data_IF_161162204741
#
_entry.id   IF_161162204741
#
_cell.length_a   1.000
_cell.length_b   1.000
_cell.length_c   1.000
_cell.angle_alpha   90.00
_cell.angle_beta   90.00
_cell.angle_gamma   90.00
#
_symmetry.space_group_name_H-M   'P 1'
#
loop_
_entity.id
_entity.type
_entity.pdbx_description
1 polymer ?
#
# COMPACT_ATOMS: atom_id res chain seq x y z
N UNK A 1 -49.85 15.73 -37.03
CA UNK A 1 -48.68 15.79 -37.04
C UNK A 1 -48.62 17.35 -36.77
N UNK A 2 -47.75 17.41 -35.94
CA UNK A 2 -46.92 18.67 -35.79
C UNK A 2 -45.81 19.35 -36.69
N UNK A 3 -46.39 20.56 -37.12
CA UNK A 3 -46.16 20.15 -39.08
C UNK A 3 -44.64 21.69 -38.46
N UNK A 4 -44.17 22.24 -37.12
CA UNK A 4 -43.33 23.58 -37.07
C UNK A 4 -42.27 22.82 -36.01
N UNK A 5 -40.90 22.66 -35.91
CA UNK A 5 -40.04 23.11 -35.08
C UNK A 5 -40.47 23.69 -33.94
N UNK A 6 -40.28 23.71 -32.62
CA UNK A 6 -40.19 24.96 -31.82
C UNK A 6 -39.06 25.00 -31.32
N UNK A 7 -38.74 26.22 -31.15
CA UNK A 7 -36.78 26.01 -30.51
C UNK A 7 -37.85 25.67 -28.77
N UNK A 8 -37.23 25.17 -27.89
CA UNK A 8 -37.31 25.01 -26.66
C UNK A 8 -35.99 25.06 -25.41
N UNK A 9 -36.16 25.72 -24.42
CA UNK A 9 -35.12 25.27 -23.44
C UNK A 9 -35.39 24.45 -23.02
N UNK A 10 -34.24 23.12 -22.34
CA UNK A 10 -34.43 22.20 -21.43
C UNK A 10 -33.43 22.45 -19.98
N UNK A 11 -34.62 22.78 -19.23
CA UNK A 11 -33.79 22.79 -17.85
C UNK A 11 -34.08 21.26 -17.02
N UNK A 12 -32.51 20.95 -16.84
CA UNK A 12 -32.23 19.29 -15.94
C UNK A 12 -31.41 19.81 -14.61
N UNK A 13 -32.62 19.46 -13.83
CA UNK A 13 -31.97 19.04 -12.53
C UNK A 13 -31.84 17.36 -12.23
N UNK A 14 -30.31 17.44 -11.80
CA UNK A 14 -29.83 16.07 -12.18
C UNK A 14 -29.22 15.68 -10.43
N UNK A 15 -29.79 15.22 -9.96
CA UNK A 15 -29.18 14.25 -8.67
C UNK A 15 -29.42 13.06 -8.39
N UNK A 16 -28.86 12.32 -7.55
CA UNK A 16 -28.07 11.14 -6.88
C UNK A 16 -29.64 9.93 -6.89
N UNK A 17 -30.26 10.78 -7.16
CA UNK A 17 -31.85 9.43 -6.79
C UNK A 17 -32.87 10.04 -7.84
N UNK A 18 -33.18 11.19 -8.76
CA UNK A 18 -33.92 11.54 -9.49
C UNK A 18 -33.17 12.76 -10.67
N UNK A 19 -33.77 12.65 -11.77
CA UNK A 19 -33.61 13.74 -12.62
C UNK A 19 -34.48 14.23 -13.12
N UNK A 20 -34.95 15.51 -12.99
CA UNK A 20 -35.98 16.75 -13.04
C UNK A 20 -35.88 17.19 -14.12
N UNK A 21 -36.79 17.44 -14.87
CA UNK A 21 -36.85 18.26 -16.86
C UNK A 21 -37.96 18.95 -16.31
N UNK A 22 -37.53 20.27 -17.51
CA UNK A 22 -38.53 21.32 -17.54
C UNK A 22 -38.11 21.65 -18.59
N UNK A 23 -39.33 21.69 -19.75
CA UNK A 23 -38.74 22.15 -21.44
C UNK A 23 -40.09 23.31 -21.31
N UNK A 24 -39.07 24.51 -21.76
CA UNK A 24 -39.59 25.60 -21.75
C UNK A 24 -39.41 26.52 -23.32
N UNK A 25 -40.83 27.16 -23.28
CA UNK A 25 -40.85 27.65 -25.41
C UNK A 25 -40.48 29.15 -24.10
N UNK A 26 -39.41 29.73 -24.71
CA UNK A 26 -38.80 31.07 -24.21
C UNK A 26 -39.70 32.07 -25.09
N UNK A 27 -40.23 32.00 -26.27
CA UNK A 27 -40.21 33.20 -27.05
C UNK A 27 -41.79 33.47 -26.13
N UNK A 28 -42.75 32.33 -25.89
CA UNK A 28 -43.90 32.02 -25.44
C UNK A 28 -44.07 32.28 -23.66
N UNK A 29 -42.74 32.44 -23.23
CA UNK A 29 -42.56 32.33 -21.88
C UNK A 29 -43.66 31.58 -21.26
N UNK A 30 -43.78 29.91 -21.59
CA UNK A 30 -44.30 28.93 -21.74
C UNK A 30 -43.78 28.05 -21.05
N UNK A 31 -44.19 27.14 -19.98
CA UNK A 31 -43.82 25.61 -19.52
C UNK A 31 -44.26 24.83 -20.53
N UNK A 32 -43.82 24.32 -21.47
CA UNK A 32 -44.21 23.21 -22.46
C UNK A 32 -44.48 21.32 -21.45
N UNK A 33 -43.55 21.58 -20.93
CA UNK A 33 -43.72 19.85 -19.54
C UNK A 33 -42.88 20.27 -18.78
N UNK A 34 -43.38 19.25 -17.59
CA UNK A 34 -42.51 19.39 -16.88
C UNK A 34 -42.38 17.78 -16.57
N UNK A 35 -41.13 16.94 -16.16
CA UNK A 35 -40.83 15.65 -16.28
C UNK A 35 -39.93 15.27 -14.27
N UNK A 36 -40.40 14.53 -13.74
CA UNK A 36 -39.31 13.92 -12.76
C UNK A 36 -39.06 12.26 -12.86
N UNK A 37 -37.93 12.02 -12.84
CA UNK A 37 -37.73 10.67 -13.13
C UNK A 37 -36.64 10.12 -11.43
N UNK A 38 -37.51 9.39 -10.86
CA UNK A 38 -36.76 8.74 -9.65
C UNK A 38 -36.33 7.63 -10.54
N UNK A 39 -34.94 7.08 -9.66
CA UNK A 39 -34.48 5.82 -9.45
C UNK A 39 -33.70 5.83 -8.37
N UNK A 40 -33.46 4.36 -8.28
CA UNK A 40 -32.38 4.09 -6.72
C UNK A 40 -31.34 4.62 -7.07
N UNK A 41 -31.12 5.03 -6.08
CA UNK A 41 -29.69 5.28 -5.76
C UNK A 41 -28.84 3.74 -6.00
N UNK A 42 -27.40 4.06 -6.47
CA UNK A 42 -26.14 2.76 -6.82
C UNK A 42 -25.67 2.51 -5.26
N UNK A 43 -26.44 3.15 -3.90
CA UNK A 43 -25.52 2.36 -2.88
C UNK A 43 -26.24 1.58 -2.07
N UNK A 44 -25.64 1.00 -0.55
CA UNK A 44 -26.35 0.29 0.06
C UNK A 44 -27.66 1.16 0.85
N UNK A 45 -29.00 0.82 1.53
CA UNK A 45 -29.80 1.69 2.17
C UNK A 45 -29.36 2.36 3.45
N UNK A 46 -28.42 1.43 4.36
CA UNK A 46 -28.26 1.27 5.60
C UNK A 46 -26.95 2.15 5.62
N UNK A 47 -25.91 1.81 4.50
CA UNK A 47 -24.23 2.51 5.05
C UNK A 47 -24.10 3.24 4.10
N UNK A 48 -24.40 3.88 2.76
CA UNK A 48 -24.38 4.70 1.57
C UNK A 48 -22.85 3.71 0.60
N UNK A 49 -22.86 2.52 0.66
CA UNK A 49 -21.57 2.09 0.19
C UNK A 49 -21.99 2.17 -1.13
N UNK A 50 -21.08 1.83 -2.27
CA UNK A 50 -21.20 1.54 -3.40
C UNK A 50 -21.85 0.32 -3.74
N UNK A 51 -22.73 -0.34 -3.86
CA UNK A 51 -22.93 -1.80 -4.60
C UNK A 51 -22.02 -2.54 -5.21
N UNK A 52 -20.80 -1.78 -5.76
CA UNK A 52 -19.43 -2.33 -6.68
C UNK A 52 -18.60 -2.56 -5.65
N UNK A 53 -18.34 -1.87 -4.53
CA UNK A 53 -17.73 -2.26 -3.53
C UNK A 53 -17.80 -3.79 -2.42
N UNK A 54 -19.32 -3.88 -2.09
CA UNK A 54 -19.62 -4.95 -1.73
C UNK A 54 -19.50 -6.38 -3.02
N UNK A 55 -19.63 -5.92 -3.91
CA UNK A 55 -19.36 -7.42 -4.98
C UNK A 55 -17.97 -7.70 -5.28
N UNK A 56 -16.91 -6.60 -4.88
CA UNK A 56 -15.62 -6.63 -4.99
C UNK A 56 -15.12 -7.74 -3.67
N UNK A 57 -15.41 -6.80 -2.84
CA UNK A 57 -15.20 -7.80 -1.88
C UNK A 57 -15.46 -9.09 -1.22
N UNK A 58 -16.66 -9.23 -1.61
CA UNK A 58 -17.22 -10.76 -2.28
C UNK A 58 -16.31 -11.60 -3.16
N UNK A 59 -15.99 -11.22 -4.31
CA UNK A 59 -15.45 -11.84 -5.11
C UNK A 59 -13.96 -11.76 -4.31
N UNK A 60 -13.27 -10.92 -4.12
CA UNK A 60 -11.97 -11.15 -3.18
C UNK A 60 -11.74 -12.01 -1.97
N UNK A 61 -13.03 -12.19 -1.46
CA UNK A 61 -13.03 -13.53 -0.36
C UNK A 61 -13.28 -14.80 -1.13
N UNK A 62 -13.87 -15.15 -1.94
CA UNK A 62 -14.45 -16.75 -2.53
C UNK A 62 -13.03 -16.94 -3.51
N UNK A 63 -12.05 -15.39 -3.99
CA UNK A 63 -10.86 -16.26 -4.71
C UNK A 63 -10.00 -16.38 -3.72
N UNK A 64 -10.16 -15.73 -2.18
CA UNK A 64 -9.08 -16.36 -1.41
C UNK A 64 -9.21 -17.88 -0.69
N UNK A 65 -10.80 -17.96 -0.80
CA UNK A 65 -11.24 -19.45 -0.29
C UNK A 65 -11.15 -20.44 -1.11
N UNK A 66 -10.76 -20.41 -2.31
CA UNK A 66 -10.80 -21.27 -3.67
C UNK A 66 -9.08 -21.65 -3.74
N UNK A 67 -8.32 -20.27 -3.79
CA UNK A 67 -7.28 -20.55 -3.86
C UNK A 67 -6.21 -20.97 -2.29
N UNK A 68 -6.80 -21.10 -1.44
CA UNK A 68 -6.78 -21.82 0.01
C UNK A 68 -6.87 -23.07 -0.33
N UNK A 69 -8.08 -23.63 -0.97
CA UNK A 69 -8.73 -24.63 -0.86
C UNK A 69 -8.17 -26.00 -2.09
N UNK A 70 -7.27 -25.00 -2.82
CA UNK A 70 -6.62 -25.34 -4.24
C UNK A 70 -5.20 -25.90 -3.89
N UNK A 71 -4.56 -24.84 -3.03
CA UNK A 71 -2.83 -25.15 -2.16
C UNK A 71 -3.21 -26.38 -1.44
N UNK A 72 -4.01 -26.67 -0.22
CA UNK A 72 -4.32 -27.94 0.56
C UNK A 72 -4.56 -28.92 -0.18
N UNK A 73 -5.22 -29.03 -0.99
CA UNK A 73 -5.43 -29.78 -2.26
C UNK A 73 -4.32 -30.21 -3.21
N UNK A 74 -3.27 -29.64 -3.56
CA UNK A 74 -2.13 -29.59 -4.08
C UNK A 74 -1.25 -30.19 -3.03
N UNK A 75 -1.27 -29.75 -2.18
CA UNK A 75 -0.67 -30.63 -0.92
C UNK A 75 -1.04 -31.89 -0.58
N UNK A 76 -1.78 -32.07 -0.05
CA UNK A 76 -2.18 -33.73 -0.43
C UNK A 76 -2.27 -34.23 -1.36
N UNK A 77 -2.28 -33.85 -2.41
CA UNK A 77 -1.33 -34.68 -3.57
C UNK A 77 -0.26 -35.33 -3.65
N UNK A 78 0.54 -34.07 -3.10
CA UNK A 78 1.78 -33.89 -2.94
C UNK A 78 2.15 -35.17 -2.15
N UNK A 79 1.43 -35.11 -1.05
CA UNK A 79 1.78 -36.11 0.33
C UNK A 79 1.35 -37.76 -0.14
N UNK A 80 0.35 -37.90 -1.25
CA UNK A 80 -0.50 -38.73 -1.50
C UNK A 80 1.06 -39.44 -2.35
N UNK A 81 1.33 -38.54 -3.36
CA UNK A 81 2.50 -39.13 -4.12
C UNK A 81 4.11 -39.35 -3.81
N UNK A 82 3.92 -39.12 -2.41
CA UNK A 82 5.32 -39.65 -1.83
C UNK A 82 5.09 -40.38 -0.82
N UNK A 83 3.98 -40.94 -0.80
CA UNK A 83 3.58 -42.32 0.17
C UNK A 83 3.28 -41.58 1.60
N UNK A 84 2.98 -40.61 1.99
CA UNK A 84 3.14 -40.01 3.17
C UNK A 84 1.43 -39.84 3.82
N UNK A 85 0.39 -40.15 2.54
CA UNK A 85 -1.02 -40.32 3.09
C UNK A 85 -1.32 -41.25 2.09
N UNK A 86 -2.46 -42.34 2.53
CA UNK A 86 -3.36 -42.99 1.53
C UNK A 86 -3.97 -42.76 0.96
N UNK A 87 -5.19 -41.56 1.34
CA UNK A 87 -6.01 -40.83 1.21
C UNK A 87 -5.84 -39.31 0.93
N UNK A 88 -6.36 -38.22 0.28
CA UNK A 88 -6.60 -36.89 0.46
C UNK A 88 -7.77 -36.82 0.69
N UNK A 89 -8.07 -37.30 2.47
CA UNK A 89 -8.78 -36.21 2.90
C UNK A 89 -9.28 -35.75 4.38
N UNK A 90 -9.99 -34.88 4.82
CA UNK A 90 -9.73 -34.28 5.78
C UNK A 90 -9.16 -34.97 6.67
N UNK A 91 -9.63 -36.06 7.09
CA UNK A 91 -9.33 -37.04 8.20
C UNK A 91 -7.98 -37.49 8.45
N UNK A 92 -7.40 -37.69 7.28
CA UNK A 92 -5.53 -37.61 6.54
C UNK A 92 -4.94 -36.46 8.14
N UNK A 93 -5.27 -35.70 7.96
CA UNK A 93 -4.59 -34.29 8.98
C UNK A 93 -5.42 -34.41 10.29
N UNK A 94 -6.50 -35.00 10.55
CA UNK A 94 -7.29 -34.43 11.99
C UNK A 94 -6.58 -35.79 12.98
N UNK A 95 -5.91 -35.40 13.92
CA UNK A 95 -5.50 -36.27 14.93
C UNK A 95 -6.80 -35.60 16.10
N UNK A 96 -6.83 -36.62 17.30
CA UNK A 96 -7.78 -36.59 18.42
C UNK A 96 -7.05 -36.94 19.69
N UNK A 97 -5.69 -37.13 19.07
CA UNK A 97 -5.06 -36.86 20.80
C UNK A 97 -3.74 -36.24 20.58
N UNK A 98 -3.83 -35.32 19.32
CA UNK A 98 -2.82 -34.32 19.37
C UNK A 98 -2.64 -33.02 18.22
N UNK A 99 -2.77 -31.91 19.21
CA UNK A 99 -2.47 -30.83 18.62
C UNK A 99 -1.53 -30.65 17.08
N UNK A 100 -1.90 -29.83 16.41
CA UNK A 100 -0.55 -29.14 15.31
C UNK A 100 0.28 -28.37 15.75
N UNK A 101 -0.04 -27.44 16.79
CA UNK A 101 0.71 -26.70 17.43
C UNK A 101 2.17 -27.53 18.23
N UNK A 102 1.49 -28.82 18.89
CA UNK A 102 2.27 -29.34 19.75
C UNK A 102 3.21 -30.38 19.26
N UNK A 103 2.63 -30.69 17.76
CA UNK A 103 3.18 -31.72 16.71
C UNK A 103 4.29 -30.72 15.98
N UNK A 104 3.80 -30.03 16.36
CA UNK A 104 5.22 -28.65 15.68
C UNK A 104 6.55 -28.76 16.34
N UNK A 105 6.02 -28.46 17.64
CA UNK A 105 6.98 -28.14 18.90
C UNK A 105 7.73 -29.40 18.81
N UNK A 106 7.24 -30.64 19.01
CA UNK A 106 7.48 -32.25 19.32
C UNK A 106 8.73 -32.61 17.97
N UNK A 107 8.33 -32.41 16.47
CA UNK A 107 8.66 -32.20 15.46
C UNK A 107 10.43 -31.98 15.40
N UNK A 108 10.49 -31.28 16.20
CA UNK A 108 12.29 -30.30 16.56
C UNK A 108 13.08 -31.45 17.55
N UNK A 109 12.36 -32.45 18.25
CA UNK A 109 12.43 -33.47 19.36
C UNK A 109 13.12 -34.85 19.00
N UNK A 110 11.92 -35.35 18.40
CA UNK A 110 11.20 -36.96 18.06
C UNK A 110 11.17 -36.85 16.40
N UNK A 111 11.45 -38.24 16.16
CA UNK A 111 10.81 -38.46 14.94
C UNK A 111 8.96 -38.96 15.08
N UNK A 112 8.22 -37.66 14.12
CA UNK A 112 6.58 -37.88 14.17
C UNK A 112 6.80 -39.00 12.76
N UNK A 113 5.25 -39.41 14.05
CA UNK A 113 4.63 -40.34 13.17
C UNK A 113 3.69 -39.93 11.61
N UNK A 114 3.87 -41.14 10.18
CA UNK A 114 3.44 -39.99 9.12
C UNK A 114 2.27 -39.14 8.86
N UNK A 115 1.48 -40.24 9.77
CA UNK A 115 0.19 -38.66 10.29
C UNK A 115 0.74 -37.58 10.83
N UNK A 116 1.13 -37.39 11.88
CA UNK A 116 1.72 -36.68 13.19
C UNK A 116 2.22 -35.72 11.76
N UNK A 117 3.31 -36.27 10.77
CA UNK A 117 3.88 -35.12 9.81
C UNK A 117 3.08 -34.37 9.19
N UNK A 118 2.24 -34.88 8.37
CA UNK A 118 1.19 -34.83 7.17
C UNK A 118 0.32 -33.70 7.96
N UNK A 119 0.05 -33.66 9.39
CA UNK A 119 -0.88 -32.73 10.21
C UNK A 119 0.06 -31.47 10.44
N UNK A 120 1.07 -31.63 10.92
CA UNK A 120 2.40 -30.49 10.70
C UNK A 120 2.56 -29.71 9.43
N UNK A 121 2.29 -30.31 8.96
CA UNK A 121 2.74 -29.99 7.54
C UNK A 121 1.47 -28.75 6.54
N UNK A 122 0.28 -30.03 7.03
CA UNK A 122 -0.48 -29.27 6.41
C UNK A 122 -1.41 -28.30 7.20
N UNK A 123 -1.19 -28.11 8.67
CA UNK A 123 -1.17 -26.60 9.64
C UNK A 123 -0.38 -25.25 9.15
N UNK A 124 0.83 -25.70 8.77
CA UNK A 124 1.96 -24.89 8.12
C UNK A 124 1.09 -23.92 6.93
N UNK A 125 0.78 -25.14 5.73
CA UNK A 125 0.38 -24.53 4.89
C UNK A 125 -1.04 -23.51 4.84
N UNK A 126 -2.30 -24.34 5.37
CA UNK A 126 -3.30 -23.93 5.67
C UNK A 126 -3.13 -22.25 6.46
N UNK A 127 -2.20 -22.00 7.80
CA UNK A 127 -2.14 -20.85 8.40
C UNK A 127 -0.73 -19.99 7.68
N UNK A 128 -0.86 -19.87 6.50
CA UNK A 128 1.12 -19.54 6.40
C UNK A 128 1.25 -17.87 6.35
N UNK A 129 0.63 -17.46 7.39
CA UNK A 129 1.37 -15.93 7.91
C UNK A 129 0.68 -14.91 6.73
N UNK A 130 1.36 -13.84 7.64
CA UNK A 130 0.76 -12.50 6.64
C UNK A 130 2.54 -12.43 5.67
N UNK A 131 2.52 -11.86 4.61
CA UNK A 131 3.88 -11.95 3.93
C UNK A 131 3.54 -10.14 3.52
N UNK A 132 4.73 -9.16 3.94
CA UNK A 132 4.94 -7.71 3.35
C UNK A 132 4.84 -7.97 1.91
N UNK A 133 4.23 -7.14 0.94
CA UNK A 133 4.73 -7.07 -0.46
C UNK A 133 5.65 -6.33 -0.51
N UNK A 134 6.36 -4.71 0.27
CA UNK A 134 6.27 -3.90 0.25
C UNK A 134 6.68 -3.19 2.02
N UNK A 135 8.03 -3.08 2.47
CA UNK A 135 8.14 -2.76 3.84
C UNK A 135 7.85 -1.38 4.61
N UNK A 136 7.96 -0.06 3.24
CA UNK A 136 7.02 0.92 3.19
C UNK A 136 5.58 0.93 3.56
N UNK A 137 5.10 0.40 2.26
CA UNK A 137 3.83 0.38 2.48
C UNK A 137 2.75 -0.07 3.34
N UNK A 138 3.33 -1.20 4.00
CA UNK A 138 2.45 -1.84 5.23
C UNK A 138 2.58 -1.25 6.43
N UNK A 139 4.00 0.47 6.46
CA UNK A 139 4.12 1.14 7.41
C UNK A 139 2.95 2.07 7.17
N UNK A 140 2.19 2.75 6.00
CA UNK A 140 1.01 3.19 5.90
C UNK A 140 0.05 2.71 6.00
N UNK A 141 -0.29 1.44 6.33
CA UNK A 141 -2.17 1.31 6.30
C UNK A 141 -1.82 0.46 8.28
N UNK A 142 -2.92 0.97 8.28
CA UNK A 142 -2.99 1.10 9.89
C UNK A 142 -3.10 -0.09 10.70
N UNK A 143 -4.21 -1.33 9.58
CA UNK A 143 -4.33 -2.49 9.61
C UNK A 143 -3.42 -3.42 9.79
N UNK A 144 -2.30 -3.38 8.57
CA UNK A 144 -0.89 -3.98 8.37
C UNK A 144 0.34 -3.41 9.18
N UNK A 145 -0.08 -2.61 9.99
CA UNK A 145 0.75 -2.23 10.64
C UNK A 145 0.68 -2.72 12.22
N UNK A 146 -0.70 -2.78 12.54
CA UNK A 146 -1.09 -3.54 13.51
C UNK A 146 -0.68 -4.98 13.61
N UNK A 147 -0.91 -5.88 12.36
CA UNK A 147 -0.07 -6.93 12.27
C UNK A 147 1.07 -7.09 11.68
N UNK A 148 1.91 -6.32 11.36
CA UNK A 148 3.60 -5.98 11.46
C UNK A 148 4.10 -5.92 13.17
N UNK A 149 3.22 -4.96 13.69
CA UNK A 149 3.81 -4.89 15.33
C UNK A 149 3.75 -6.53 15.80
N UNK A 150 2.14 -7.02 15.79
CA UNK A 150 2.40 -8.51 16.38
C UNK A 150 3.32 -9.30 15.84
N UNK A 151 3.73 -9.21 14.33
CA UNK A 151 4.88 -10.11 13.84
C UNK A 151 6.09 -9.86 14.86
N UNK A 152 6.51 -8.40 14.79
CA UNK A 152 8.10 -8.21 15.52
C UNK A 152 8.07 -8.73 17.32
N UNK A 153 6.61 -8.35 17.98
CA UNK A 153 6.30 -9.03 19.06
C UNK A 153 7.21 -10.44 19.06
N UNK A 154 6.21 -11.39 18.51
CA UNK A 154 6.67 -12.61 18.37
C UNK A 154 7.48 -12.83 17.76
N UNK A 155 9.00 -11.80 17.26
CA UNK A 155 9.93 -12.39 16.61
C UNK A 155 10.93 -12.07 17.84
N UNK A 156 10.95 -11.33 18.68
CA UNK A 156 11.30 -10.35 20.03
C UNK A 156 11.40 -11.59 20.81
N UNK A 157 9.68 -12.34 21.15
CA UNK A 157 9.79 -13.49 22.42
C UNK A 157 10.39 -14.72 21.71
N UNK A 158 10.53 -14.36 20.25
CA UNK A 158 11.60 -15.83 19.51
C UNK A 158 13.01 -15.72 20.37
N UNK A 159 13.72 -14.46 19.91
CA UNK A 159 14.96 -14.13 20.07
C UNK A 159 15.07 -14.14 21.50
N UNK A 160 14.51 -13.63 22.51
CA UNK A 160 14.36 -13.70 23.73
C UNK A 160 15.24 -15.06 24.65
N UNK A 161 16.47 -15.35 24.93
CA UNK A 161 16.96 -16.36 25.68
C UNK A 161 16.62 -17.50 25.10
N UNK A 162 17.01 -17.76 23.66
CA UNK A 162 16.87 -18.62 22.75
C UNK A 162 16.11 -20.18 23.65
N UNK A 163 15.06 -19.61 23.96
CA UNK A 163 14.23 -20.80 24.60
C UNK A 163 13.38 -22.08 23.90
N UNK A 164 13.20 -21.20 22.29
CA UNK A 164 12.23 -21.16 21.51
C UNK A 164 13.50 -21.17 19.99
N UNK A 165 12.48 -22.14 18.91
CA UNK A 165 13.25 -22.51 18.11
C UNK A 165 12.94 -22.29 16.93
N UNK A 166 11.62 -22.38 16.48
CA UNK A 166 10.35 -21.57 15.92
C UNK A 166 9.49 -21.17 16.28
N UNK A 167 8.13 -20.46 15.44
CA UNK A 167 7.06 -20.15 15.56
C UNK A 167 5.69 -21.21 15.99
N UNK A 168 5.87 -22.03 15.57
CA UNK A 168 5.46 -23.23 15.91
C UNK A 168 5.39 -23.64 18.04
N UNK A 169 6.73 -23.58 17.63
CA UNK A 169 6.98 -24.06 19.31
C UNK A 169 6.75 -23.02 20.01
N UNK A 170 7.11 -21.72 19.81
CA UNK A 170 6.46 -20.67 20.80
C UNK A 170 5.50 -20.50 20.66
N UNK A 171 4.33 -20.70 20.22
CA UNK A 171 3.04 -20.81 19.80
C UNK A 171 2.54 -22.43 20.85
N UNK A 172 3.13 -23.27 21.01
CA UNK A 172 2.74 -24.30 21.59
C UNK A 172 2.98 -24.27 23.17
N UNK A 173 4.29 -23.75 23.23
CA UNK A 173 4.96 -23.71 24.68
C UNK A 173 5.09 -22.18 25.33
N UNK A 174 4.96 -21.33 25.24
CA UNK A 174 4.94 -19.61 25.43
C UNK A 174 3.11 -19.86 25.86
N UNK A 175 3.37 -18.80 27.19
CA UNK A 175 2.56 -18.59 28.19
C UNK A 175 1.08 -17.62 27.28
N UNK A 176 2.07 -16.74 27.00
CA UNK A 176 0.96 -15.85 25.66
C UNK A 176 -0.18 -16.96 24.75
N UNK A 177 0.62 -17.80 24.26
CA UNK A 177 -0.20 -18.43 23.89
C UNK A 177 -1.25 -19.84 24.39
N UNK A 178 -1.25 -19.71 25.39
CA UNK A 178 -1.80 -20.90 26.56
C UNK A 178 -3.55 -20.50 26.27
N UNK A 179 -3.93 -19.49 26.54
CA UNK A 179 -5.17 -19.18 26.46
C UNK A 179 -5.91 -19.28 25.14
N UNK A 180 -5.31 -18.91 23.88
CA UNK A 180 -5.57 -19.03 22.45
C UNK A 180 -4.15 -19.20 21.53
N UNK A 181 -4.17 -20.04 20.89
CA UNK A 181 -3.09 -19.98 20.06
C UNK A 181 -3.63 -19.04 18.30
N UNK A 182 -4.74 -18.58 18.34
CA UNK A 182 -5.50 -17.66 16.79
C UNK A 182 -5.89 -16.94 17.60
N UNK A 183 -5.67 -15.21 16.89
CA UNK A 183 -6.13 -14.02 16.88
C UNK A 183 -7.52 -14.16 17.36
N UNK A 184 -8.02 -13.64 18.55
CA UNK A 184 -9.41 -12.68 18.78
C UNK A 184 -9.81 -12.03 18.97
N UNK A 185 -11.14 -11.41 18.96
CA UNK A 185 -11.75 -9.71 18.80
C UNK A 185 -10.96 -8.71 18.13
N UNK A 186 -10.53 -8.53 17.09
CA UNK A 186 -9.36 -7.97 16.36
C UNK A 186 -8.51 -7.43 16.77
N UNK A 187 -7.67 -8.06 17.77
CA UNK A 187 -6.72 -8.72 18.42
C UNK A 187 -5.45 -9.13 16.85
N UNK A 188 -4.59 -8.58 16.60
CA UNK A 188 -3.57 -9.28 15.84
C UNK A 188 -2.34 -9.69 16.34
N UNK A 189 -1.92 -10.16 17.92
CA UNK A 189 -0.78 -10.66 18.66
C UNK A 189 -0.49 -12.44 18.11
N UNK A 190 -0.91 -12.56 17.72
CA UNK A 190 -0.89 -14.11 17.70
C UNK A 190 -0.28 -14.03 16.17
N UNK A 191 0.02 -13.02 15.01
CA UNK A 191 0.00 -13.17 14.01
C UNK A 191 1.93 -13.72 13.69
N UNK A 192 1.69 -14.35 12.48
CA UNK A 192 3.29 -14.87 12.20
C UNK A 192 3.84 -14.27 10.92
N UNK A 193 5.24 -13.95 10.35
CA UNK A 193 5.22 -13.70 8.95
C UNK A 193 5.24 -15.06 8.46
N UNK A 194 4.99 -14.58 7.20
CA UNK A 194 5.23 -16.26 6.07
C UNK A 194 7.10 -16.78 6.42
N UNK A 195 7.33 -15.86 6.13
CA UNK A 195 9.39 -16.03 6.38
C UNK A 195 9.42 -16.97 7.56
N UNK A 196 9.33 -16.48 9.05
CA UNK A 196 9.32 -17.16 10.04
C UNK A 196 8.96 -18.94 9.91
N UNK A 197 7.55 -18.82 9.12
CA UNK A 197 6.94 -20.28 8.70
C UNK A 197 7.49 -20.65 7.68
N UNK A 198 8.47 -20.36 7.07
CA UNK A 198 9.21 -20.54 5.75
C UNK A 198 10.55 -21.54 6.85
N UNK A 199 11.08 -20.75 7.38
CA UNK A 199 11.90 -20.88 8.34
C UNK A 199 11.96 -22.02 9.37
N UNK A 200 10.59 -22.29 10.18
CA UNK A 200 10.34 -23.26 10.91
C UNK A 200 9.77 -24.58 10.09
N UNK A 201 9.99 -24.53 8.54
CA UNK A 201 9.33 -25.60 7.95
C UNK A 201 10.50 -26.37 7.56
N UNK A 202 11.84 -25.21 7.07
CA UNK A 202 13.46 -25.55 6.90
C UNK A 202 13.28 -26.48 8.18
N UNK A 203 13.72 -26.11 9.52
CA UNK A 203 13.80 -26.15 10.47
C UNK A 203 13.17 -27.86 11.16
N UNK A 204 12.24 -27.62 10.87
CA UNK A 204 11.27 -29.15 10.69
C UNK A 204 11.77 -30.14 10.02
N UNK A 205 11.92 -30.19 8.68
CA UNK A 205 12.37 -30.94 7.87
C UNK A 205 13.74 -31.53 7.85
N UNK A 206 14.32 -30.51 8.28
CA UNK A 206 15.93 -30.89 9.08
C UNK A 206 15.90 -32.00 9.77
N UNK A 207 15.64 -31.34 11.05
CA UNK A 207 15.02 -32.35 12.33
C UNK A 207 14.57 -33.57 11.88
N UNK A 208 13.59 -33.83 10.87
CA UNK A 208 12.97 -34.92 10.79
C UNK A 208 13.62 -35.57 9.87
N UNK A 209 14.55 -35.18 8.88
CA UNK A 209 15.71 -35.88 8.34
C UNK A 209 16.63 -36.68 9.12
N UNK A 210 17.23 -35.56 10.00
CA UNK A 210 17.91 -36.18 11.50
C UNK A 210 17.30 -37.21 11.81
N UNK A 211 16.30 -37.41 11.99
CA UNK A 211 15.59 -38.79 12.66
C UNK A 211 15.57 -39.61 11.99
N UNK A 212 15.42 -39.66 10.81
CA UNK A 212 15.55 -40.99 9.59
C UNK A 212 14.20 -41.14 9.22
N UNK A 213 13.27 -39.67 9.45
CA UNK A 213 11.68 -39.69 8.40
C UNK A 213 11.86 -39.62 6.89
N UNK A 214 11.70 -41.13 5.94
CA UNK A 214 11.84 -41.08 4.83
C UNK A 214 11.05 -40.04 3.88
N UNK A 215 10.17 -39.48 4.77
CA UNK A 215 9.24 -38.57 3.73
C UNK A 215 9.61 -36.85 4.28
N UNK A 216 10.29 -36.77 4.76
CA UNK A 216 11.60 -35.64 4.71
C UNK A 216 12.91 -35.42 3.91
N UNK A 217 12.49 -35.78 2.48
CA UNK A 217 13.75 -35.69 1.15
C UNK A 217 13.47 -34.16 1.06
N UNK A 218 14.46 -34.24 0.23
CA UNK A 218 14.60 -32.44 0.09
C UNK A 218 14.11 -32.08 -1.24
N UNK A 219 13.17 -32.71 -1.94
CA UNK A 219 12.75 -32.80 -3.49
C UNK A 219 11.43 -32.51 -3.06
N UNK A 220 10.52 -33.15 -1.86
CA UNK A 220 9.21 -32.59 -0.78
C UNK A 220 9.40 -31.52 -0.42
N UNK A 221 10.36 -31.25 0.65
CA UNK A 221 10.61 -30.27 1.36
C UNK A 221 10.63 -28.60 0.46
N UNK A 222 11.28 -28.64 -0.83
CA UNK A 222 11.10 -27.82 -2.01
C UNK A 222 9.89 -27.46 -2.72
N UNK A 223 9.13 -28.49 -2.78
CA UNK A 223 7.33 -28.84 -3.20
C UNK A 223 6.63 -27.69 -2.34
N UNK A 224 7.13 -28.62 -1.19
CA UNK A 224 6.45 -27.80 -0.18
C UNK A 224 6.18 -26.29 0.53
N UNK A 225 7.61 -25.63 0.41
CA UNK A 225 7.89 -24.23 0.35
C UNK A 225 7.40 -23.74 -1.06
N UNK A 226 7.62 -24.32 -2.07
CA UNK A 226 7.18 -23.53 -3.37
C UNK A 226 5.49 -23.21 -2.84
N UNK A 227 4.63 -24.19 -2.33
CA UNK A 227 3.53 -23.86 -2.09
C UNK A 227 3.34 -23.10 -0.83
N UNK A 228 3.95 -22.70 0.59
CA UNK A 228 3.89 -22.44 1.21
C UNK A 228 3.97 -20.73 0.68
N UNK A 229 5.02 -20.01 0.31
CA UNK A 229 5.30 -19.00 -0.97
C UNK A 229 4.48 -18.52 -1.73
N UNK A 230 3.60 -19.16 -2.64
CA UNK A 230 2.82 -19.40 -4.01
C UNK A 230 1.87 -18.04 -3.72
N UNK A 231 2.08 -17.14 -4.60
CA UNK A 231 0.99 -16.21 -4.93
C UNK A 231 0.95 -15.43 -6.15
N UNK A 232 -0.32 -14.99 -6.23
CA UNK A 232 -0.13 -14.26 -7.19
C UNK A 232 0.35 -12.60 -7.47
N UNK A 233 1.16 -12.23 -8.28
CA UNK A 233 1.88 -11.05 -8.27
C UNK A 233 -0.24 -10.11 -8.02
N UNK A 234 0.53 -8.72 -7.47
CA UNK A 234 -0.23 -7.82 -7.25
C UNK A 234 -0.19 -7.13 -8.31
N UNK A 235 -1.39 -5.65 -8.41
CA UNK A 235 -1.67 -5.40 -10.07
C UNK A 235 -0.03 -4.12 -9.56
N UNK A 236 0.80 -4.71 -10.71
CA UNK A 236 2.10 -3.58 -10.75
C UNK A 236 2.54 -3.46 -12.04
N UNK A 237 3.40 -2.69 -12.28
CA UNK A 237 4.16 -2.36 -13.65
C UNK A 237 2.93 -1.91 -14.55
N UNK A 238 3.05 -2.86 -15.70
CA UNK A 238 2.03 -2.42 -16.85
C UNK A 238 0.50 -2.46 -16.71
N UNK A 239 0.35 -3.62 -15.54
CA UNK A 239 -1.15 -3.75 -15.33
C UNK A 239 -1.68 -2.58 -14.69
N UNK A 240 -1.15 -1.86 -13.95
CA UNK A 240 -0.81 -1.13 -12.79
C UNK A 240 -0.77 0.72 -14.09
N UNK A 241 0.07 0.73 -14.77
CA UNK A 241 -0.09 2.01 -15.97
C UNK A 241 -1.26 1.77 -16.50
N UNK A 242 -1.30 0.79 -16.96
CA UNK A 242 -2.96 0.67 -17.94
C UNK A 242 -4.39 0.71 -17.22
N UNK A 243 -4.19 1.43 -15.92
CA UNK A 243 -4.89 2.01 -14.98
C UNK A 243 -4.66 3.90 -14.83
N UNK A 244 -3.50 4.21 -15.00
CA UNK A 244 -3.14 5.87 -14.73
C UNK A 244 -3.82 6.47 -16.07
N UNK A 245 -4.65 7.45 -16.08
CA UNK A 245 -4.85 8.57 -17.07
C UNK A 245 -4.04 9.05 -17.96
N UNK A 246 -4.32 9.48 -19.00
CA UNK A 246 -3.49 9.64 -19.95
C UNK A 246 -3.35 11.33 -19.44
N UNK A 247 -2.23 11.82 -20.52
CA UNK A 247 -1.38 13.85 -20.28
C UNK A 247 -3.09 14.50 -20.64
N UNK A 248 -2.74 15.71 -20.42
CA UNK A 248 -4.03 16.56 -21.23
C UNK A 248 -3.59 17.26 -22.25
N UNK A 249 -2.16 16.86 -22.40
CA UNK A 249 -1.83 17.91 -23.84
C UNK A 249 -1.81 16.65 -24.69
N UNK A 250 -0.63 15.85 -24.58
CA UNK A 250 -0.37 14.63 -25.05
C UNK A 250 -1.38 13.08 -25.02
N UNK A 251 -2.15 12.72 -25.93
CA UNK A 251 -3.30 12.15 -25.36
C UNK A 251 -2.53 10.24 -25.58
N UNK A 252 -1.43 10.57 -26.27
CA UNK A 252 -0.86 8.85 -26.29
C UNK A 252 0.00 8.56 -25.12
N UNK A 253 0.40 9.71 -24.32
CA UNK A 253 1.25 9.40 -22.88
C UNK A 253 0.40 9.63 -22.04
N UNK A 254 1.11 8.36 -20.67
CA UNK A 254 0.02 8.33 -19.29
C UNK A 254 0.81 9.68 -18.86
N UNK A 255 0.04 9.92 -17.32
CA UNK A 255 0.54 11.03 -16.72
C UNK A 255 1.67 10.57 -15.68
N UNK A 256 2.35 11.69 -15.76
CA UNK A 256 3.88 11.46 -14.67
C UNK A 256 3.73 11.09 -13.43
N UNK A 257 4.46 10.52 -12.44
CA UNK A 257 3.93 9.83 -10.96
C UNK A 257 4.32 11.50 -10.37
N UNK A 258 3.09 11.96 -9.46
CA UNK A 258 3.52 12.83 -8.72
C UNK A 258 4.83 13.20 -7.92
N UNK A 259 4.70 11.96 -7.43
CA UNK A 259 6.61 11.94 -6.88
C UNK A 259 7.85 12.35 -7.48
N UNK A 260 7.86 12.26 -8.89
CA UNK A 260 8.31 12.42 -9.93
C UNK A 260 9.39 14.08 -9.71
N UNK A 261 10.85 14.50 -9.47
CA UNK A 261 11.50 15.62 -9.50
C UNK A 261 10.35 16.72 -10.48
N UNK A 262 10.30 16.27 -11.68
CA UNK A 262 9.90 17.56 -12.48
C UNK A 262 8.09 17.79 -12.11
N UNK A 263 7.52 16.49 -11.79
CA UNK A 263 5.95 17.30 -11.55
C UNK A 263 5.93 17.49 -9.92
N UNK A 264 6.94 17.70 -8.85
CA UNK A 264 7.23 18.54 -7.97
C UNK A 264 7.19 19.50 -8.41
N UNK A 265 8.33 20.10 -9.15
CA UNK A 265 8.93 20.74 -9.32
C UNK A 265 7.71 21.79 -10.81
N UNK A 266 6.86 21.12 -11.48
CA UNK A 266 6.17 21.67 -11.73
C UNK A 266 4.59 22.58 -10.95
N UNK A 267 4.25 21.77 -9.77
CA UNK A 267 3.72 22.05 -8.88
C UNK A 267 3.86 23.35 -7.70
N UNK A 268 5.15 23.12 -7.69
CA UNK A 268 6.18 23.94 -7.02
C UNK A 268 5.85 25.45 -7.81
N UNK A 269 6.50 25.81 -9.57
CA UNK A 269 6.56 26.86 -10.14
C UNK A 269 5.04 27.48 -10.08
N UNK A 270 3.64 26.03 -10.13
CA UNK A 270 2.40 27.10 -10.30
C UNK A 270 1.95 27.43 -9.08
N UNK A 271 2.33 27.04 -7.99
CA UNK A 271 1.97 27.46 -6.85
C UNK A 271 3.11 29.19 -6.49
N UNK A 272 4.13 28.95 -6.99
CA UNK A 272 4.98 30.03 -6.79
C UNK A 272 4.55 31.69 -7.93
N UNK A 273 4.42 30.86 -9.05
CA UNK A 273 3.83 31.90 -9.95
C UNK A 273 1.92 32.31 -9.58
N UNK A 274 1.36 31.64 -9.19
CA UNK A 274 0.12 32.07 -8.67
C UNK A 274 0.18 33.08 -7.16
N UNK A 275 1.58 32.77 -6.05
CA UNK A 275 1.25 33.57 -5.37
C UNK A 275 1.34 35.04 -5.32
N UNK A 276 0.77 35.99 -4.76
CA UNK A 276 0.24 37.13 -4.97
C UNK A 276 0.42 37.75 -3.53
N UNK A 277 1.35 38.93 -3.28
CA UNK A 277 1.73 39.67 -1.73
C UNK A 277 0.73 41.17 -2.33
N UNK A 278 -0.53 41.21 -1.21
CA UNK A 278 -1.42 42.25 -0.77
C UNK A 278 -1.00 42.80 0.14
N UNK A 279 -1.07 44.10 -0.22
CA UNK A 279 -0.94 45.56 0.75
C UNK A 279 -1.92 46.55 0.36
N UNK A 280 -2.83 47.16 1.22
CA UNK A 280 -3.14 48.06 0.68
C UNK A 280 -4.47 47.50 0.12
N UNK A 281 -5.03 46.40 -0.15
CA UNK A 281 -5.83 46.07 -1.13
C UNK A 281 -5.52 45.19 -2.14
N UNK A 282 -4.40 46.22 -2.93
CA UNK A 282 -3.91 46.04 -3.81
C UNK A 282 -3.01 44.11 -4.07
N UNK A 283 -3.25 43.76 -4.90
CA UNK A 283 -2.26 42.16 -4.90
C UNK A 283 -1.34 42.45 -6.22
N UNK A 284 -0.53 42.49 -6.05
CA UNK A 284 0.68 41.80 -6.92
C UNK A 284 1.34 40.68 -7.40
N UNK A 285 1.90 40.07 -8.04
CA UNK A 285 2.70 38.49 -8.52
C UNK A 285 3.90 39.37 -7.49
N UNK A 286 4.78 37.91 -7.83
CA UNK A 286 6.36 38.11 -7.04
C UNK A 286 7.14 38.85 -8.34
N UNK A 287 7.79 39.56 -8.09
CA UNK A 287 8.80 39.93 -9.14
C UNK A 287 9.92 38.85 -9.19
N UNK A 288 10.66 39.01 -10.65
CA UNK A 288 11.66 38.11 -11.21
C UNK A 288 12.62 37.62 -9.74
N UNK A 289 12.87 38.45 -9.58
CA UNK A 289 14.11 38.46 -8.31
C UNK A 289 13.55 37.92 -6.65
N UNK A 290 12.57 38.24 -6.62
CA UNK A 290 11.78 37.62 -5.42
C UNK A 290 11.36 36.30 -5.95
N UNK A 291 10.80 35.70 -7.27
CA UNK A 291 11.14 34.23 -7.82
C UNK A 291 12.38 33.55 -7.55
N UNK A 292 13.65 34.48 -8.04
CA UNK A 292 15.10 33.55 -7.85
C UNK A 292 15.04 33.21 -6.80
N UNK A 293 14.76 33.99 -5.57
CA UNK A 293 15.46 34.13 -4.40
C UNK A 293 15.04 32.95 -3.64
N UNK A 294 13.94 32.37 -4.22
CA UNK A 294 12.97 31.67 -3.48
C UNK A 294 12.81 30.10 -3.77
N UNK A 295 13.40 30.19 -4.97
CA UNK A 295 12.73 28.87 -6.39
C UNK A 295 13.59 27.43 -5.89
N UNK A 296 14.33 27.57 -5.23
CA UNK A 296 15.28 26.01 -4.95
C UNK A 296 14.95 26.23 -3.34
N UNK A 297 14.43 26.67 -2.31
CA UNK A 297 14.32 26.93 -1.41
C UNK A 297 13.38 25.77 -1.02
N UNK A 298 12.40 25.01 -1.52
CA UNK A 298 11.82 23.74 -0.96
C UNK A 298 12.90 22.63 -1.54
N UNK A 299 13.70 23.09 -1.87
CA UNK A 299 14.84 21.62 -2.60
C UNK A 299 15.98 21.82 -1.72
N UNK A 300 16.39 22.82 -0.74
CA UNK A 300 17.41 22.54 0.04
C UNK A 300 16.99 22.34 1.60
N UNK A 301 15.95 22.67 1.71
CA UNK A 301 14.66 22.75 3.03
C UNK A 301 14.00 22.02 3.17
N UNK A 302 13.67 20.86 4.04
CA UNK A 302 12.56 19.81 3.66
C UNK A 302 10.90 20.55 3.54
N UNK A 303 10.92 21.45 4.40
CA UNK A 303 9.31 21.79 4.42
C UNK A 303 9.71 23.86 3.86
N UNK A 304 9.20 24.42 3.24
CA UNK A 304 8.98 25.22 3.57
C UNK A 304 7.39 26.38 3.64
N UNK A 305 7.49 27.17 4.75
CA UNK A 305 6.36 27.66 5.35
C UNK A 305 5.76 29.14 4.76
N UNK A 306 5.12 29.28 4.89
CA UNK A 306 4.97 31.21 4.69
C UNK A 306 5.32 32.21 5.53
N UNK A 307 5.37 31.57 6.73
CA UNK A 307 6.45 32.68 7.46
C UNK A 307 7.83 32.14 6.94
N UNK A 308 8.80 31.30 6.72
CA UNK A 308 10.14 31.47 5.56
C UNK A 308 9.78 32.00 4.33
N UNK A 309 8.68 31.89 3.70
CA UNK A 309 8.76 32.58 2.64
C UNK A 309 8.77 33.80 2.99
N UNK A 310 8.53 34.84 3.72
CA UNK A 310 8.03 36.40 3.87
C UNK A 310 9.22 36.43 4.25
N UNK A 311 10.31 35.88 5.23
CA UNK A 311 11.76 35.77 5.08
C UNK A 311 12.66 36.29 4.44
N UNK A 312 12.75 35.20 3.48
CA UNK A 312 13.03 35.15 2.45
C UNK A 312 12.85 36.30 1.25
N UNK A 313 11.67 36.56 1.21
CA UNK A 313 11.00 37.65 0.38
C UNK A 313 11.50 38.53 0.61
N UNK A 314 11.83 38.87 2.33
CA UNK A 314 11.99 40.43 2.43
C UNK A 314 10.85 41.12 3.25
N UNK A 315 9.64 40.48 3.25
CA UNK A 315 8.35 41.32 3.15
C UNK A 315 8.02 41.93 4.39
N UNK A 316 7.84 43.12 4.60
CA UNK A 316 6.85 44.13 6.05
C UNK A 316 5.48 43.46 6.33
N UNK A 317 5.61 44.07 7.35
CA UNK A 317 4.24 43.82 8.50
C UNK A 317 2.89 43.38 7.80
N UNK A 318 2.95 44.60 6.86
CA UNK A 318 1.68 44.83 6.62
C UNK A 318 1.22 44.05 5.54
N UNK A 319 2.33 43.48 4.75
CA UNK A 319 2.17 42.76 3.58
C UNK A 319 1.59 41.08 4.05
N UNK A 320 0.39 40.53 3.06
CA UNK A 320 -0.17 39.22 3.27
C UNK A 320 -0.24 38.37 1.61
N UNK A 321 -0.29 37.23 2.09
CA UNK A 321 -0.21 36.19 1.15
C UNK A 321 -1.82 35.88 0.77
N UNK A 322 -1.82 36.26 -0.83
CA UNK A 322 -3.39 35.91 -0.83
C UNK A 322 -3.59 34.20 -0.93
N UNK A 323 -3.17 33.14 -0.44
CA UNK A 323 -3.30 32.18 -0.24
C UNK A 323 -3.50 31.76 1.14
N UNK A 324 -3.76 32.91 2.36
CA UNK A 324 -3.56 32.34 3.29
C UNK A 324 -4.73 33.56 3.61
N UNK A 325 -5.66 32.92 5.11
CA UNK A 325 -6.47 33.62 5.66
C UNK A 325 -6.00 33.94 6.88
N UNK A 326 -6.19 35.59 7.19
CA UNK A 326 -5.57 36.11 7.93
C UNK A 326 -7.04 36.60 9.50
N UNK A 327 -7.76 35.87 8.73
CA UNK A 327 -9.48 35.92 9.83
C UNK A 327 -8.66 35.39 11.25
N UNK A 328 -8.97 36.01 12.37
CA UNK A 328 -9.29 35.58 13.66
C UNK A 328 -10.04 34.20 13.57
N UNK A 329 -9.81 32.96 14.11
CA UNK A 329 -10.89 32.34 14.41
C UNK A 329 -11.55 32.56 16.14
N UNK A 330 -12.81 32.49 15.61
CA UNK A 330 -13.92 33.31 17.07
C UNK A 330 -13.84 31.48 18.17
N UNK A 331 -12.93 31.01 17.80
CA UNK A 331 -12.77 29.19 18.40
C UNK A 331 -11.36 29.41 19.53
N UNK A 332 -10.71 30.56 19.52
CA UNK A 332 -9.94 30.59 20.62
C UNK A 332 -8.54 29.81 20.17
N UNK A 333 -7.97 29.70 19.05
CA UNK A 333 -6.63 29.03 18.65
C UNK A 333 -6.37 30.06 17.78
N UNK A 334 -5.47 31.29 18.08
CA UNK A 334 -4.71 32.27 17.51
C UNK A 334 -3.28 31.53 16.82
N UNK A 335 -3.04 30.79 16.18
CA UNK A 335 -1.95 30.51 15.19
C UNK A 335 -1.86 31.05 14.07
N UNK A 336 -0.51 31.65 14.21
CA UNK A 336 0.11 32.55 12.72
C UNK A 336 -0.34 31.27 11.78
N UNK A 337 -1.29 31.94 11.04
CA UNK A 337 -1.71 31.42 9.34
C UNK A 337 -0.17 31.05 8.98
N UNK A 338 0.60 31.93 8.77
CA UNK A 338 1.82 31.71 8.01
C UNK A 338 3.03 30.61 8.53
N UNK A 339 2.17 29.91 9.79
CA UNK A 339 3.05 28.52 10.29
C UNK A 339 2.64 27.66 8.98
N UNK A 340 1.61 27.49 8.27
CA UNK A 340 1.40 26.60 7.17
C UNK A 340 2.16 26.64 6.05
N UNK A 341 2.57 25.27 5.95
CA UNK A 341 3.61 24.79 4.79
C UNK A 341 2.70 25.32 3.41
N UNK A 342 3.64 25.74 2.98
CA UNK A 342 3.53 26.61 1.37
C UNK A 342 3.80 25.54 0.22
N UNK A 343 4.84 25.16 0.64
CA UNK A 343 5.34 23.88 -0.35
C UNK A 343 6.23 22.76 0.55
N UNK A 344 6.48 21.82 -0.10
CA UNK A 344 7.26 20.56 0.77
C UNK A 344 7.57 19.52 -0.93
N UNK A 345 8.89 19.75 -1.01
CA UNK A 345 9.31 18.24 -2.01
C UNK A 345 9.58 16.91 -1.57
N UNK A 346 8.26 16.30 -0.57
CA UNK A 346 8.65 15.18 0.16
C UNK A 346 9.23 13.94 -0.70
N UNK A 347 8.93 14.16 -1.88
CA UNK A 347 9.62 12.37 -2.79
C UNK A 347 10.97 13.01 -2.84
N UNK A 348 11.36 14.12 -3.10
CA UNK A 348 13.03 14.59 -3.28
C UNK A 348 13.44 14.22 -1.83
N UNK A 349 12.91 14.53 -0.83
CA UNK A 349 13.90 14.71 0.38
C UNK A 349 13.47 13.72 0.35
N UNK A 350 12.53 12.65 0.82
CA UNK A 350 12.61 10.96 0.93
C UNK A 350 13.83 10.14 0.05
N UNK A 351 14.19 10.92 -1.14
CA UNK A 351 15.23 10.13 -1.85
C UNK A 351 16.56 10.26 -1.36
N UNK A 352 16.62 12.08 -1.08
CA UNK A 352 17.40 12.60 -0.19
C UNK A 352 17.90 11.32 0.78
N UNK A 353 17.26 11.32 1.88
CA UNK A 353 17.46 11.22 3.00
C UNK A 353 17.38 9.67 3.14
N UNK A 354 16.97 8.45 2.09
CA UNK A 354 16.99 7.34 1.48
C UNK A 354 19.31 7.06 1.11
N UNK A 355 19.20 8.53 0.80
CA UNK A 355 20.60 8.15 0.32
C UNK A 355 21.37 8.25 1.40
N UNK A 356 21.30 9.66 1.89
CA UNK A 356 21.91 9.85 3.62
C UNK A 356 21.86 8.76 4.37
N UNK A 357 20.88 8.21 4.96
CA UNK A 357 21.14 6.76 5.72
C UNK A 357 21.60 5.64 5.17
N UNK A 358 21.70 5.58 3.97
CA UNK A 358 22.64 4.38 3.20
C UNK A 358 24.16 4.98 3.23
N UNK A 359 24.23 5.73 3.75
CA UNK A 359 25.93 6.64 3.45
C UNK A 359 26.77 6.94 1.77
N UNK A 360 25.13 6.99 1.00
CA UNK A 360 25.48 7.30 -0.15
C UNK A 360 25.35 8.90 -0.91
N UNK A 361 26.15 9.81 0.16
CA UNK A 361 26.31 11.28 0.00
C UNK A 361 26.46 11.73 -0.98
N UNK A 362 28.19 11.20 -1.60
CA UNK A 362 28.60 11.31 -2.88
C UNK A 362 27.30 11.36 -4.28
N UNK A 363 27.32 9.56 -4.26
CA UNK A 363 26.16 9.72 -5.37
C UNK A 363 25.20 10.49 -5.30
N UNK A 364 24.12 10.80 -4.04
CA UNK A 364 23.30 11.67 -4.17
C UNK A 364 23.14 13.18 -4.44
N UNK A 365 24.83 13.69 -4.36
CA UNK A 365 25.37 14.98 -4.93
C UNK A 365 25.80 14.80 -6.54
N UNK A 366 25.59 13.77 -7.09
CA UNK A 366 25.34 12.86 -8.53
C UNK A 366 24.22 13.63 -9.21
N UNK A 367 23.50 12.78 -8.62
CA UNK A 367 21.99 12.32 -8.72
C UNK A 367 20.90 13.14 -8.75
N UNK A 368 21.22 13.81 -7.74
CA UNK A 368 20.45 15.14 -7.62
C UNK A 368 20.67 16.43 -8.52
N UNK A 369 21.63 16.02 -9.29
CA UNK A 369 21.70 16.89 -10.22
C UNK A 369 21.22 16.45 -11.59
N UNK A 370 21.13 15.04 -11.89
CA UNK A 370 20.01 14.76 -13.17
C UNK A 370 18.95 14.45 -12.80
N UNK A 371 18.05 15.30 -13.47
CA UNK A 371 16.50 15.10 -12.79
C UNK A 371 15.78 13.50 -13.68
N UNK A 372 16.54 13.18 -14.95
CA UNK A 372 16.06 11.83 -15.40
C UNK A 372 16.27 10.67 -14.57
N UNK A 373 17.51 11.01 -13.91
CA UNK A 373 17.12 9.80 -12.78
C UNK A 373 16.54 9.71 -11.25
N UNK A 374 16.27 11.19 -11.18
CA UNK A 374 15.20 11.06 -10.23
C UNK A 374 13.75 11.07 -10.46
N UNK A 375 13.66 11.33 -11.31
CA UNK A 375 12.20 10.90 -12.30
C UNK A 375 11.86 9.28 -12.45
N UNK A 376 13.31 8.80 -12.57
CA UNK A 376 13.29 7.03 -12.88
C UNK A 376 12.82 6.19 -11.72
N UNK A 377 13.84 6.71 -10.44
CA UNK A 377 13.68 6.36 -8.83
C UNK A 377 12.19 6.70 -8.59
N UNK A 378 11.42 7.70 -8.50
CA UNK A 378 10.02 8.20 -8.50
C UNK A 378 9.05 7.30 -9.22
N UNK A 379 9.62 6.62 -10.33
CA UNK A 379 9.04 6.16 -11.58
C UNK A 379 8.45 4.85 -10.55
N UNK A 380 9.83 4.17 -10.92
CA UNK A 380 10.09 2.51 -10.00
C UNK A 380 8.96 2.42 -9.15
N UNK A 381 9.07 3.38 -7.91
CA UNK A 381 8.76 3.24 -6.53
C UNK A 381 7.35 3.62 -6.40
N UNK A 382 6.53 3.97 -7.13
CA UNK A 382 4.96 4.56 -8.02
C UNK A 382 4.42 3.40 -8.23
N UNK A 383 5.16 2.90 -9.74
CA UNK A 383 4.48 2.05 -10.43
C UNK A 383 4.59 0.15 -10.66
N UNK A 384 6.12 0.15 -9.92
CA UNK A 384 6.11 -1.27 -9.68
C UNK A 384 5.82 -1.35 -7.90
N UNK A 385 5.28 -2.62 -7.71
CA UNK A 385 4.56 -2.70 -6.52
C UNK A 385 5.32 -3.75 -5.29
N UNK A 386 6.10 -4.47 -6.12
CA UNK A 386 7.19 -5.33 -5.23
C UNK A 386 8.52 -5.36 -5.61
N UNK A 387 9.24 -5.19 -4.65
CA UNK A 387 11.20 -4.93 -4.58
C UNK A 387 11.77 -5.55 -5.63
N UNK A 388 11.44 -6.85 -6.12
CA UNK A 388 11.64 -7.98 -7.48
C UNK A 388 11.54 -6.61 -8.57
N UNK A 389 10.66 -6.44 -8.69
CA UNK A 389 10.21 -5.87 -10.25
C UNK A 389 10.86 -3.98 -9.70
N UNK A 390 10.69 -3.60 -8.64
CA UNK A 390 10.96 -2.04 -8.95
C UNK A 390 12.91 -2.53 -8.69
N UNK A 391 13.75 -3.37 -8.21
CA UNK A 391 14.89 -3.49 -8.76
C UNK A 391 15.41 -3.99 -10.36
N UNK A 392 14.21 -4.89 -10.65
CA UNK A 392 14.65 -5.29 -12.34
C UNK A 392 14.88 -3.81 -13.16
N UNK A 393 13.44 -2.98 -12.91
CA UNK A 393 13.51 -1.86 -13.75
C UNK A 393 14.29 -0.56 -13.12
N UNK A 394 15.07 -0.66 -12.21
CA UNK A 394 15.76 0.16 -11.81
C UNK A 394 17.57 -0.07 -12.29
N UNK A 395 17.94 -1.44 -12.36
CA UNK A 395 18.22 -2.37 -12.81
C UNK A 395 18.66 -2.16 -14.47
N UNK A 396 17.57 -1.92 -15.34
CA UNK A 396 17.45 -1.69 -16.34
C UNK A 396 17.68 -0.43 -17.32
N UNK A 397 17.43 0.72 -16.12
CA UNK A 397 17.86 1.95 -16.23
C UNK A 397 18.98 2.18 -15.63
N UNK A 398 20.10 1.55 -15.92
CA UNK A 398 21.56 1.77 -15.03
C UNK A 398 21.75 2.40 -13.72
N UNK A 399 20.96 2.04 -12.66
CA UNK A 399 20.60 2.44 -11.23
C UNK A 399 21.66 1.34 -10.41
N UNK A 400 22.93 1.75 -9.77
CA UNK A 400 23.81 1.00 -9.00
C UNK A 400 23.07 0.02 -8.17
N UNK A 401 23.22 -1.34 -7.36
CA UNK A 401 22.56 -2.21 -6.42
C UNK A 401 22.53 -1.30 -5.11
N UNK A 402 23.74 -0.10 -4.61
CA UNK A 402 23.82 0.38 -3.58
C UNK A 402 22.71 1.03 -3.32
N UNK A 403 22.57 2.04 -4.38
CA UNK A 403 21.31 3.11 -4.42
C UNK A 403 19.77 2.23 -4.57
N UNK A 404 19.96 1.38 -5.41
CA UNK A 404 18.77 0.57 -5.77
C UNK A 404 18.08 -0.19 -3.74
N UNK A 405 19.38 -0.89 -3.06
CA UNK A 405 18.86 -1.14 -1.82
C UNK A 405 18.36 0.20 -1.10
N UNK A 406 19.36 1.07 -1.59
CA UNK A 406 18.43 2.21 -0.06
C UNK A 406 17.36 2.91 -0.51
N UNK A 407 16.83 3.05 -1.94
CA UNK A 407 15.52 3.70 -2.40
C UNK A 407 14.40 2.88 -2.35
N UNK A 408 14.38 1.51 -2.18
CA UNK A 408 13.72 0.31 -1.72
C UNK A 408 12.79 -0.01 -0.93
N UNK A 409 13.47 0.96 0.53
CA UNK A 409 13.19 1.51 1.31
C UNK A 409 11.88 2.38 1.50
N UNK A 410 11.84 3.30 0.56
CA UNK A 410 10.82 4.10 0.14
C UNK A 410 9.65 3.59 -0.53
N UNK A 411 7.91 4.07 -0.41
CA UNK A 411 7.19 4.04 -1.54
C UNK A 411 6.05 5.18 -2.01
N UNK A 412 6.27 5.49 -2.70
CA UNK A 412 5.15 6.72 -3.79
C UNK A 412 3.66 6.09 -4.04
N UNK A 413 2.43 7.22 -4.00
CA UNK A 413 1.40 6.58 -4.53
C UNK A 413 1.21 7.23 -5.61
#
# INVERSE_FOLDING_TARGET
MQTKNLPYTLGLDIGMASAGAALILPEQKRILNLYVRAFDKAETDKEGESLNKIRRESRLTRRRIRRRAHRLLRLARLMKRVGLIDEASPNAFTLTNATPWDLRAEGLDRLLEPREWASSLYHILKHRGFQSTRKSEAKADEKAGEMLSGVKQNQALLETGNRYRTMGELAARHEDFKENKRNKGGSYSHTFSRADLEDELNKLFGAQRGFGNHFASADFQAKAQELLMARRPALSGDALIKMVGKCTFEKNEFRAPKASYRAERFIWLGKLNNLKIVQGGDARPLSDDERRSIIDFPFKKAKLTFKQARKVLALGDHCRFNLLSYRTDSKGKDKDPEETTFFEAKAFHALRKAYEDAELSFEWKRDSADTDRLDALAYALTCYKEDNESRGDLAAQGIEEPIISAVLEESFD
#
